data_IF_994384415872
#
_entry.id   IF_994384415872
#
_cell.length_a   1.000
_cell.length_b   1.000
_cell.length_c   1.000
_cell.angle_alpha   90.00
_cell.angle_beta   90.00
_cell.angle_gamma   90.00
#
_symmetry.space_group_name_H-M   'P 1'
#
loop_
_entity.id
_entity.type
_entity.pdbx_description
1 polymer ?
#
# COMPACT_ATOMS: atom_id res chain seq x y z
N UNK A 1 -16.16 6.94 6.04
CA UNK A 1 -15.36 5.61 5.35
C UNK A 1 -15.65 5.76 3.51
N UNK A 2 -16.10 5.10 3.37
CA UNK A 2 -16.61 5.66 2.11
C UNK A 2 -15.88 6.79 0.97
N UNK A 3 -15.57 7.87 0.96
CA UNK A 3 -15.16 9.54 0.54
C UNK A 3 -13.30 8.55 0.81
N UNK A 4 -13.41 8.55 2.05
CA UNK A 4 -11.69 7.92 2.32
C UNK A 4 -10.97 6.95 1.05
N UNK A 5 -12.15 5.92 1.23
CA UNK A 5 -11.65 4.82 0.04
C UNK A 5 -11.36 5.02 -1.28
N UNK A 6 -12.26 5.93 -1.48
CA UNK A 6 -12.23 6.36 -3.37
C UNK A 6 -10.68 7.31 -3.12
N UNK A 7 -10.72 8.34 -2.31
CA UNK A 7 -9.65 9.44 -2.71
C UNK A 7 -8.54 8.51 -2.37
N UNK A 8 -8.15 8.00 -1.47
CA UNK A 8 -7.01 6.61 -1.26
C UNK A 8 -6.50 5.88 -2.56
N UNK A 9 -7.74 5.29 -3.11
CA UNK A 9 -7.59 4.65 -4.56
C UNK A 9 -7.33 5.67 -5.39
N UNK A 10 -7.51 7.14 -5.62
CA UNK A 10 -7.44 7.58 -6.59
C UNK A 10 -5.77 7.98 -6.92
N UNK A 11 -5.57 8.03 -5.29
CA UNK A 11 -4.09 8.96 -4.91
C UNK A 11 -3.32 8.01 -4.98
N UNK A 12 -3.10 6.64 -4.79
CA UNK A 12 -2.60 5.46 -5.06
C UNK A 12 -2.77 5.40 -6.23
N UNK A 13 -3.43 5.50 -7.63
CA UNK A 13 -3.40 5.02 -8.82
C UNK A 13 -2.62 6.35 -9.35
N UNK A 14 -2.49 7.57 -9.00
CA UNK A 14 -1.91 9.02 -9.61
C UNK A 14 -0.30 8.47 -9.45
N UNK A 15 0.05 7.87 -7.99
CA UNK A 15 1.35 7.90 -7.35
C UNK A 15 1.60 6.60 -8.17
N UNK A 16 1.41 5.89 -8.39
CA UNK A 16 2.03 4.70 -9.52
C UNK A 16 2.00 4.95 -10.44
N UNK A 17 0.94 5.07 -10.99
CA UNK A 17 1.43 6.08 -12.47
C UNK A 17 2.48 6.99 -12.54
N UNK A 18 2.89 7.77 -11.65
CA UNK A 18 3.99 9.04 -11.88
C UNK A 18 5.19 7.88 -11.47
N UNK A 19 5.50 7.13 -10.72
CA UNK A 19 6.44 6.52 -10.57
C UNK A 19 6.60 5.39 -11.82
N UNK A 20 5.27 5.02 -12.76
CA UNK A 20 6.52 4.27 -13.46
C UNK A 20 6.99 5.48 -14.66
N UNK A 21 6.60 6.30 -14.87
CA UNK A 21 6.63 7.72 -15.74
C UNK A 21 7.97 7.89 -15.58
N UNK A 22 8.19 7.87 -14.23
CA UNK A 22 9.22 9.00 -13.82
C UNK A 22 10.59 7.70 -13.77
N UNK A 23 10.03 6.44 -13.80
CA UNK A 23 11.21 5.13 -13.86
C UNK A 23 11.41 5.37 -15.27
N UNK A 24 10.52 5.58 -16.20
CA UNK A 24 11.02 5.41 -17.85
C UNK A 24 12.02 6.37 -17.51
N UNK A 25 11.61 7.47 -17.27
CA UNK A 25 12.37 8.93 -17.37
C UNK A 25 13.74 8.60 -16.83
N UNK A 26 14.18 8.31 -15.90
CA UNK A 26 15.22 8.24 -14.32
C UNK A 26 15.93 7.36 -15.27
N UNK A 27 15.61 6.07 -16.38
CA UNK A 27 16.27 5.41 -17.04
C UNK A 27 17.23 5.89 -17.67
N UNK A 28 16.05 6.94 -18.92
CA UNK A 28 16.66 7.48 -20.12
C UNK A 28 17.36 8.19 -19.74
N UNK A 29 17.28 9.54 -18.98
CA UNK A 29 18.08 10.28 -18.60
C UNK A 29 19.67 10.16 -17.61
N UNK A 30 19.52 8.74 -17.31
CA UNK A 30 20.66 8.14 -17.00
C UNK A 30 21.57 9.71 -15.59
N UNK A 31 20.35 9.61 -14.54
CA UNK A 31 21.02 10.12 -13.74
C UNK A 31 19.97 11.21 -12.78
N UNK A 32 18.87 10.70 -12.69
CA UNK A 32 17.69 11.82 -12.06
C UNK A 32 17.02 10.48 -10.58
N UNK A 33 17.34 10.59 -9.59
CA UNK A 33 16.65 9.86 -8.86
C UNK A 33 15.03 9.94 -8.29
N UNK A 34 14.50 11.16 -9.10
CA UNK A 34 12.83 11.21 -8.95
C UNK A 34 12.18 9.94 -9.02
N UNK A 35 12.13 8.70 -9.26
CA UNK A 35 11.71 7.72 -9.42
C UNK A 35 11.56 7.02 -7.57
N UNK A 36 13.05 7.29 -7.00
CA UNK A 36 12.87 7.00 -5.59
C UNK A 36 12.12 7.93 -4.69
N UNK A 37 12.05 9.44 -5.15
CA UNK A 37 11.08 9.89 -4.33
C UNK A 37 9.80 9.83 -4.79
N UNK A 38 9.39 9.63 -5.57
CA UNK A 38 7.99 8.97 -6.00
C UNK A 38 7.51 7.56 -5.10
N UNK A 39 8.82 6.34 -5.15
CA UNK A 39 8.52 5.44 -4.40
C UNK A 39 8.23 5.73 -2.84
N UNK A 40 8.95 6.60 -2.16
CA UNK A 40 8.56 7.05 -0.69
C UNK A 40 7.50 7.36 -0.75
N UNK A 41 6.63 8.00 -1.55
CA UNK A 41 5.35 8.89 -1.38
C UNK A 41 4.41 7.80 -1.11
N UNK A 42 4.65 6.79 -2.27
CA UNK A 42 3.94 5.46 -2.16
C UNK A 42 3.92 4.71 -0.98
N UNK A 43 5.22 4.71 -0.23
CA UNK A 43 5.43 4.38 0.46
C UNK A 43 4.85 5.14 2.10
N UNK A 44 4.76 6.06 1.92
CA UNK A 44 4.37 7.09 3.10
C UNK A 44 2.97 6.67 2.94
N UNK A 45 1.92 7.12 1.76
CA UNK A 45 0.49 7.06 1.69
C UNK A 45 0.13 5.86 1.74
N UNK A 46 0.97 4.70 1.77
CA UNK A 46 0.34 2.99 2.20
C UNK A 46 0.53 2.95 3.79
N UNK A 47 1.32 3.22 4.64
CA UNK A 47 1.34 3.41 5.63
C UNK A 47 0.27 4.15 6.36
N UNK A 48 0.00 5.56 6.18
CA UNK A 48 -1.10 5.79 6.66
C UNK A 48 -2.22 5.90 6.07
N UNK A 49 -2.43 4.85 5.29
CA UNK A 49 -3.61 4.63 4.78
C UNK A 49 -4.15 3.53 4.97
N UNK A 50 -3.43 2.62 5.15
CA UNK A 50 -3.56 1.13 6.05
C UNK A 50 -3.67 1.46 7.35
N UNK A 51 -2.80 2.50 8.28
CA UNK A 51 -3.20 2.41 9.50
C UNK A 51 -4.54 2.85 9.65
N UNK A 52 -5.00 4.04 8.77
CA UNK A 52 -5.99 4.49 9.11
C UNK A 52 -7.59 2.93 8.50
N UNK A 53 -7.13 2.86 7.88
CA UNK A 53 -8.25 1.27 7.26
C UNK A 53 -8.44 0.42 8.61
N UNK A 54 -6.94 0.22 9.56
CA UNK A 54 -7.12 -0.80 10.79
C UNK A 54 -7.20 -0.19 12.11
N UNK A 55 -7.36 1.15 11.99
CA UNK A 55 -7.74 1.54 12.99
C UNK A 55 -9.38 2.19 13.26
N UNK A 56 -10.06 2.27 12.12
CA UNK A 56 -11.41 2.42 11.74
C UNK A 56 -12.48 1.37 12.02
N UNK A 57 -13.52 1.82 12.96
CA UNK A 57 -14.58 1.35 13.04
C UNK A 57 -15.12 0.88 12.16
N UNK A 58 -15.14 1.50 11.02
CA UNK A 58 -16.34 1.82 10.06
C UNK A 58 -15.88 1.08 9.24
N UNK A 59 -15.05 0.08 9.02
CA UNK A 59 -14.00 -0.30 7.61
C UNK A 59 -13.82 -2.02 7.90
N UNK A 60 -14.27 -2.54 7.09
CA UNK A 60 -14.56 -4.28 7.78
C UNK A 60 -13.69 -4.76 7.19
N UNK A 61 -12.57 -5.37 8.41
CA UNK A 61 -11.35 -5.98 7.36
C UNK A 61 -11.19 -7.11 7.03
N UNK A 62 -11.12 -7.68 6.14
CA UNK A 62 -10.68 -8.73 5.08
C UNK A 62 -9.49 -9.45 5.94
N UNK A 63 -9.35 -10.49 6.16
CA UNK A 63 -8.21 -11.84 6.51
C UNK A 63 -6.99 -11.04 5.71
N UNK A 64 -7.38 -11.25 4.60
CA UNK A 64 -5.94 -10.59 2.91
C UNK A 64 -5.63 -9.28 3.87
N UNK A 65 -6.68 -7.99 4.17
CA UNK A 65 -5.68 -7.16 4.70
C UNK A 65 -5.13 -6.95 5.86
N UNK A 66 -5.82 -8.19 6.75
CA UNK A 66 -5.26 -8.06 8.23
C UNK A 66 -4.07 -8.69 8.26
N UNK A 67 -3.32 -9.69 7.33
CA UNK A 67 -2.19 -10.22 6.95
C UNK A 67 -0.91 -9.30 6.41
N UNK A 68 -1.60 -8.84 5.45
CA UNK A 68 -0.75 -7.60 4.96
C UNK A 68 -1.09 -6.48 5.57
N UNK A 69 -1.40 -6.25 6.39
CA UNK A 69 -1.09 -4.88 7.79
C UNK A 69 -0.04 -5.70 8.23
N UNK A 70 0.01 -6.53 9.21
CA UNK A 70 1.18 -6.98 10.10
C UNK A 70 2.65 -7.45 9.31
N UNK A 71 2.17 -8.27 8.25
CA UNK A 71 3.61 -7.94 7.46
C UNK A 71 3.86 -6.07 7.15
N UNK A 72 3.69 -5.67 6.82
CA UNK A 72 3.74 -4.46 6.71
C UNK A 72 4.57 -3.42 7.83
N UNK A 73 3.62 -3.83 9.00
CA UNK A 73 4.21 -3.24 10.02
C UNK A 73 5.35 -3.80 11.11
N UNK A 74 5.05 -4.91 10.68
CA UNK A 74 6.78 -5.58 10.97
C UNK A 74 8.19 -4.85 10.37
N UNK A 75 7.43 -5.35 8.62
CA UNK A 75 8.69 -4.78 8.46
C UNK A 75 8.83 -3.11 8.49
N UNK A 76 8.00 -2.18 8.48
CA UNK A 76 8.03 -0.70 8.90
C UNK A 76 9.00 -0.63 10.66
N UNK A 77 7.95 -1.97 11.75
CA UNK A 77 9.21 -1.36 12.80
C UNK A 77 10.89 -2.33 12.52
N UNK A 78 11.11 -2.59 11.62
CA UNK A 78 12.71 -3.84 11.45
C UNK A 78 13.38 -2.08 10.64
N UNK A 79 12.60 -1.76 9.53
CA UNK A 79 13.35 -0.27 9.00
C UNK A 79 13.24 0.71 10.30
N UNK A 80 12.74 1.13 11.30
CA UNK A 80 12.63 1.29 12.11
C UNK A 80 13.95 1.68 13.11
N UNK A 81 13.82 0.31 13.13
CA UNK A 81 14.87 -0.42 14.84
C UNK A 81 16.35 -0.19 13.66
N UNK A 82 16.39 -0.13 12.39
CA UNK A 82 17.68 -0.21 11.70
C UNK A 82 17.89 1.03 11.87
N UNK A 83 17.71 1.93 11.80
CA UNK A 83 17.55 3.39 11.75
C UNK A 83 17.99 4.11 12.90
N UNK A 84 17.60 3.29 13.88
CA UNK A 84 17.39 3.52 15.24
C UNK A 84 19.29 3.12 15.80
N UNK A 85 19.24 1.48 15.45
CA UNK A 85 20.66 1.04 15.53
C UNK A 85 22.07 1.89 14.53
N UNK A 86 21.84 2.16 13.59
CA UNK A 86 22.18 3.20 12.65
C UNK A 86 22.89 4.30 13.37
N UNK A 87 22.00 5.09 14.35
CA UNK A 87 22.70 5.85 14.83
C UNK A 87 23.77 5.68 16.27
N UNK A 88 23.32 4.45 16.61
CA UNK A 88 24.68 4.05 17.74
C UNK A 88 25.68 3.05 16.94
N UNK A 89 26.70 3.67 17.68
CA UNK A 89 28.07 3.02 16.92
C UNK A 89 28.66 1.48 17.08
N UNK A 90 27.61 0.55 16.96
CA UNK A 90 27.42 -0.52 17.23
C UNK A 90 28.06 -1.30 16.06
N UNK A 91 29.59 -1.47 16.38
CA UNK A 91 30.44 -2.15 15.12
C UNK A 91 30.29 -4.14 15.59
N UNK A 92 28.76 -4.37 15.50
CA UNK A 92 28.65 -6.07 15.87
C UNK A 92 28.23 -6.98 14.34
N UNK A 93 28.97 -8.14 13.95
CA UNK A 93 28.59 -8.80 12.88
C UNK A 93 27.38 -8.87 12.89
N UNK A 94 26.15 -9.14 13.85
CA UNK A 94 24.73 -8.85 13.94
C UNK A 94 24.03 -7.94 13.48
N UNK A 95 24.51 -6.62 13.73
CA UNK A 95 24.34 -5.02 12.40
C UNK A 95 24.26 -5.23 11.66
N UNK A 96 25.40 -5.94 10.94
CA UNK A 96 25.62 -5.68 9.33
C UNK A 96 24.76 -6.84 8.84
N UNK A 97 24.76 -8.04 9.26
CA UNK A 97 23.54 -9.13 8.45
C UNK A 97 21.81 -9.01 9.19
N UNK A 98 21.70 -8.06 10.12
CA UNK A 98 20.37 -7.52 9.83
C UNK A 98 20.01 -5.95 8.89
N UNK A 99 20.93 -5.60 8.85
CA UNK A 99 21.26 -4.43 7.68
C UNK A 99 20.97 -4.73 6.66
N UNK A 100 21.62 -5.84 6.34
CA UNK A 100 21.60 -6.92 4.71
C UNK A 100 20.56 -7.13 4.44
N UNK A 101 19.72 -8.06 5.49
CA UNK A 101 18.63 -8.62 5.31
C UNK A 101 17.26 -8.09 5.18
N UNK A 102 17.57 -6.70 5.65
CA UNK A 102 16.59 -5.55 5.95
C UNK A 102 16.51 -5.00 4.29
N UNK A 103 17.83 -4.91 3.87
CA UNK A 103 18.29 -4.21 2.39
C UNK A 103 17.54 -5.14 1.41
N UNK A 104 17.54 -6.38 1.65
CA UNK A 104 16.99 -7.65 0.65
C UNK A 104 15.43 -7.35 0.96
N UNK A 105 14.79 -7.39 1.86
CA UNK A 105 13.70 -7.39 2.02
C UNK A 105 12.66 -6.35 1.12
N UNK A 106 13.63 -4.78 1.54
CA UNK A 106 13.47 -3.61 1.18
C UNK A 106 13.12 -3.65 -0.64
N UNK A 107 14.19 -3.90 -1.29
CA UNK A 107 14.22 -3.94 -2.32
C UNK A 107 13.49 -4.84 -3.07
N UNK A 108 13.32 -5.99 -2.40
CA UNK A 108 12.12 -6.93 -3.16
C UNK A 108 10.86 -7.21 -2.56
N UNK A 109 10.50 -6.91 -1.30
CA UNK A 109 9.47 -6.76 -0.18
C UNK A 109 8.38 -5.74 -0.35
N UNK A 110 8.79 -4.48 -0.51
CA UNK A 110 8.44 -3.01 -0.66
C UNK A 110 7.36 -3.26 -2.32
N UNK A 111 7.89 -3.44 -2.86
CA UNK A 111 7.25 -3.48 -4.54
C UNK A 111 6.60 -4.53 -3.96
N UNK A 112 6.07 -5.62 -3.11
CA UNK A 112 5.00 -6.66 -3.65
C UNK A 112 3.94 -6.52 -2.75
N UNK A 113 4.74 -5.58 -1.59
CA UNK A 113 3.94 -4.77 -0.14
C UNK A 113 3.32 -4.15 -1.06
N UNK A 114 3.47 -3.21 -2.26
CA UNK A 114 2.81 -2.11 -2.21
C UNK A 114 1.80 -2.39 -4.01
N UNK A 115 1.95 -3.36 -4.84
CA UNK A 115 0.60 -3.97 -5.38
C UNK A 115 -0.17 -4.84 -4.36
N UNK A 116 0.43 -5.41 -3.71
CA UNK A 116 -0.34 -5.81 -2.89
C UNK A 116 -1.80 -5.00 -2.26
N UNK A 117 -0.91 -3.95 -1.80
CA UNK A 117 -1.78 -3.01 -1.42
C UNK A 117 -2.93 -1.84 -2.30
N UNK A 118 -2.39 -1.66 -3.53
CA UNK A 118 -2.79 -1.46 -4.43
C UNK A 118 -4.07 -2.21 -4.91
N UNK A 119 -4.36 -3.36 -5.08
CA UNK A 119 -5.22 -4.52 -5.36
C UNK A 119 -5.67 -4.72 -3.91
N UNK A 120 -5.69 -4.57 -2.75
CA UNK A 120 -6.95 -4.30 -1.92
C UNK A 120 -7.53 -2.61 -1.96
N UNK A 121 -6.65 -2.02 -2.13
CA UNK A 121 -7.86 -0.31 -2.37
C UNK A 121 -8.85 -0.41 -3.94
N UNK A 122 -7.99 -1.05 -4.77
CA UNK A 122 -8.84 -1.68 -6.08
C UNK A 122 -9.80 -2.54 -5.66
N UNK A 123 -9.97 -3.46 -5.13
CA UNK A 123 -11.19 -3.96 -4.24
C UNK A 123 -12.20 -3.24 -3.58
N UNK A 124 -11.47 -2.55 -2.40
CA UNK A 124 -12.22 -1.84 -1.65
C UNK A 124 -13.65 -1.22 -2.76
N UNK A 125 -12.73 -0.22 -3.63
CA UNK A 125 -13.33 0.67 -4.46
C UNK A 125 -14.14 0.15 -5.57
N UNK A 126 -14.15 -1.14 -6.00
CA UNK A 126 -15.55 -1.80 -6.66
C UNK A 126 -16.62 -2.34 -5.84
N UNK A 127 -15.97 -2.58 -4.61
CA UNK A 127 -17.04 -2.85 -3.66
C UNK A 127 -17.97 -1.79 -3.06
N UNK A 128 -17.64 -0.24 -2.84
CA UNK A 128 -17.89 0.81 -2.59
C UNK A 128 -18.87 0.86 -4.17
N UNK A 129 -18.89 1.17 -5.02
CA UNK A 129 -19.49 1.42 -6.48
C UNK A 129 -20.80 0.20 -6.92
N UNK A 130 -20.17 -0.90 -6.41
CA UNK A 130 -21.34 -2.10 -6.68
C UNK A 130 -22.81 -1.66 -5.58
N UNK A 131 -22.01 -1.89 -4.38
CA UNK A 131 -22.82 -1.02 -3.38
C UNK A 131 -23.87 0.13 -3.61
N UNK A 132 -23.51 1.20 -4.22
CA UNK A 132 -23.81 2.40 -4.86
C UNK A 132 -24.82 2.11 -5.83
N UNK A 133 -24.37 1.11 -6.86
CA UNK A 133 -25.12 0.84 -7.77
C UNK A 133 -26.56 0.12 -7.42
N UNK A 134 -26.42 -0.76 -6.81
CA UNK A 134 -27.65 -1.83 -6.19
C UNK A 134 -28.39 -0.95 -5.27
N UNK A 135 -28.04 0.32 -4.33
CA UNK A 135 -29.27 1.17 -3.81
C UNK A 135 -29.89 2.54 -4.74
N UNK A 136 -28.97 2.62 -5.96
CA UNK A 136 -29.62 3.17 -7.02
C UNK A 136 -30.37 3.07 -7.94
N UNK A 137 -30.48 1.36 -8.06
CA UNK A 137 -31.52 0.85 -9.20
C UNK A 137 -31.63 -0.69 -8.02
N UNK A 138 -32.66 -0.76 -7.37
CA UNK A 138 -33.57 -1.89 -6.69
C UNK A 138 -34.03 -2.53 -7.32
N UNK A 139 -34.95 -2.66 -8.67
CA UNK A 139 -35.64 -3.34 -9.38
C UNK A 139 -34.86 -4.47 -10.00
N UNK A 140 -33.32 -4.77 -10.01
CA UNK A 140 -32.72 -5.76 -10.71
C UNK A 140 -32.52 -6.67 -9.85
N UNK A 141 -33.12 -7.09 -8.81
CA UNK A 141 -32.57 -7.72 -7.55
C UNK A 141 -33.68 -9.00 -7.37
N UNK A 142 -34.59 -8.72 -8.21
CA UNK A 142 -35.59 -9.82 -8.58
C UNK A 142 -36.15 -10.16 -9.65
N UNK A 143 -35.22 -11.63 -10.33
CA UNK A 143 -36.34 -12.03 -11.54
C UNK A 143 -37.53 -12.28 -10.80
N UNK A 144 -38.67 -11.92 -11.78
CA UNK A 144 -40.08 -12.52 -11.58
C UNK A 144 -40.05 -14.01 -11.16
N UNK A 145 -40.40 -14.51 -9.73
CA UNK A 145 -40.77 -15.92 -10.07
C UNK A 145 -42.64 -15.84 -9.79
N UNK A 146 -42.93 -15.46 -11.12
CA UNK A 146 -44.27 -15.54 -11.95
C UNK A 146 -44.39 -15.86 -13.46
N UNK A 147 -44.16 -16.98 -13.83
CA UNK A 147 -44.60 -17.94 -14.71
C UNK A 147 -44.90 -18.73 -14.20
#
# INVERSE_FOLDING_TARGET
>A
MKNFIKTDYNLQSILFSLFFIFLVLDIWVFGSFISAVIYFLIALNHIISSNKRFFSKQYIKTIWFTVYYWISMIFMLSLLSLFLLSALPLKNDYSINFRYGILCFGLFGTPVLAISYYIICYIDYQKLNLIQTTNENPEKSHPDLRQ
#
